data_IF_205363796296
#
_entry.id   IF_205363796296
#
_cell.length_a   1.000
_cell.length_b   1.000
_cell.length_c   1.000
_cell.angle_alpha   90.00
_cell.angle_beta   90.00
_cell.angle_gamma   90.00
#
_symmetry.space_group_name_H-M   'P 1'
#
loop_
_entity.id
_entity.type
_entity.pdbx_description
1 polymer ?
#
# COMPACT_ATOMS: atom_id res chain seq x y z
N UNK A 1 20.89 39.67 -1.40
CA UNK A 1 19.78 38.05 -0.70
C UNK A 1 20.50 37.03 -2.22
N UNK A 2 21.66 36.65 -2.27
CA UNK A 2 22.99 35.63 -1.81
C UNK A 2 21.96 34.59 -2.69
N UNK A 3 22.82 34.04 -3.96
CA UNK A 3 22.14 32.77 -4.51
C UNK A 3 22.75 31.77 -4.22
N UNK A 4 23.27 31.79 -3.22
CA UNK A 4 23.35 30.56 -2.35
C UNK A 4 22.21 29.66 -1.45
N UNK A 5 21.16 31.02 -1.26
CA UNK A 5 20.18 30.76 -0.42
C UNK A 5 19.01 29.53 -1.16
N UNK A 6 19.16 30.22 -2.93
CA UNK A 6 18.59 29.66 -3.53
C UNK A 6 19.04 28.35 -4.44
N UNK A 7 20.20 28.01 -4.29
CA UNK A 7 20.87 26.67 -5.08
C UNK A 7 20.36 25.94 -3.23
N UNK A 8 20.59 26.20 -1.99
CA UNK A 8 19.86 25.14 -1.25
C UNK A 8 18.49 24.91 -1.15
N UNK A 9 17.58 25.48 -1.62
CA UNK A 9 16.24 25.45 -1.72
C UNK A 9 16.10 24.65 -2.80
N UNK A 10 16.35 24.56 -4.28
CA UNK A 10 16.37 23.93 -5.00
C UNK A 10 16.76 22.61 -4.92
N UNK A 11 17.81 22.18 -4.37
CA UNK A 11 18.77 20.87 -3.91
C UNK A 11 17.80 20.08 -2.97
N UNK A 12 17.12 20.79 -1.80
CA UNK A 12 16.46 19.92 -1.09
C UNK A 12 14.98 19.65 -1.74
N UNK A 13 14.57 21.16 -2.58
CA UNK A 13 13.19 20.65 -3.17
C UNK A 13 13.65 19.47 -4.29
N UNK A 14 14.49 19.20 -4.51
CA UNK A 14 14.81 17.78 -5.59
C UNK A 14 14.96 16.81 -4.98
N UNK A 15 15.50 16.67 -3.53
CA UNK A 15 15.65 15.45 -2.88
C UNK A 15 14.46 15.64 -2.88
N UNK A 16 13.69 15.99 -1.85
CA UNK A 16 12.63 15.85 -1.69
C UNK A 16 11.05 15.80 -2.77
N UNK A 17 11.45 15.96 -3.63
CA UNK A 17 10.99 14.97 -4.81
C UNK A 17 11.30 13.74 -5.49
N UNK A 18 12.16 13.71 -5.44
CA UNK A 18 12.94 12.21 -5.73
C UNK A 18 11.98 11.24 -4.49
N UNK A 19 12.31 11.79 -3.54
CA UNK A 19 11.88 10.51 -2.13
C UNK A 19 10.46 10.57 -1.96
N UNK A 20 10.11 11.47 -2.55
CA UNK A 20 7.92 11.91 -2.08
C UNK A 20 7.88 10.57 -3.25
N UNK A 21 8.07 10.30 -4.86
CA UNK A 21 7.93 9.56 -5.66
C UNK A 21 8.56 8.44 -5.72
N UNK A 22 9.17 8.13 -4.68
CA UNK A 22 9.79 6.48 -4.32
C UNK A 22 11.03 6.21 -5.34
N UNK A 23 11.25 7.50 -6.31
CA UNK A 23 12.48 7.10 -7.44
C UNK A 23 13.61 6.40 -6.92
N UNK A 24 14.33 7.18 -5.42
CA UNK A 24 15.54 6.85 -4.94
C UNK A 24 15.44 4.86 -4.76
N UNK A 25 14.10 4.49 -4.28
CA UNK A 25 14.41 3.31 -4.24
C UNK A 25 14.05 2.47 -4.96
N UNK A 26 13.19 2.90 -5.80
CA UNK A 26 12.89 2.00 -7.12
C UNK A 26 14.40 1.66 -7.96
N UNK A 27 14.90 2.65 -8.79
CA UNK A 27 16.52 2.65 -8.98
C UNK A 27 17.17 2.25 -7.89
N UNK A 28 17.30 2.03 -6.68
CA UNK A 28 18.11 1.21 -6.24
C UNK A 28 18.03 0.31 -5.79
N UNK A 29 17.10 -0.61 -6.17
CA UNK A 29 16.29 -2.30 -6.34
C UNK A 29 16.51 -2.60 -7.43
N UNK A 30 16.72 -2.08 -8.88
CA UNK A 30 17.12 -2.29 -10.16
C UNK A 30 18.53 -2.25 -10.16
N UNK A 31 19.38 -1.65 -9.74
CA UNK A 31 20.83 -1.43 -9.02
C UNK A 31 21.14 -2.26 -8.56
N UNK A 32 20.65 -2.94 -7.22
CA UNK A 32 20.54 -3.72 -6.60
C UNK A 32 20.71 -5.32 -7.40
N UNK A 33 19.27 -5.43 -7.88
CA UNK A 33 19.18 -6.68 -8.99
C UNK A 33 20.09 -6.82 -9.60
N UNK A 34 20.91 -5.37 -10.64
CA UNK A 34 22.18 -6.36 -11.02
C UNK A 34 22.96 -6.55 -10.77
N UNK A 35 23.45 -6.12 -9.64
CA UNK A 35 24.41 -6.56 -8.72
C UNK A 35 24.42 -8.32 -8.07
N UNK A 36 23.40 -8.20 -7.99
CA UNK A 36 22.94 -9.79 -7.03
C UNK A 36 22.89 -10.41 -8.46
N UNK A 37 23.00 -10.49 -10.01
CA UNK A 37 22.85 -11.03 -10.92
C UNK A 37 24.18 -12.06 -10.95
N UNK A 38 24.17 -13.24 -10.74
CA UNK A 38 25.16 -14.42 -10.67
C UNK A 38 25.60 -14.45 -11.90
N UNK A 39 24.87 -14.49 -13.40
CA UNK A 39 25.66 -14.34 -14.40
C UNK A 39 25.36 -12.93 -15.02
N UNK A 40 26.78 -12.02 -14.74
CA UNK A 40 26.50 -10.51 -15.42
C UNK A 40 25.99 -9.70 -16.63
N UNK A 41 25.45 -9.39 -16.34
CA UNK A 41 24.68 -9.32 -18.21
C UNK A 41 25.46 -8.40 -18.96
N UNK A 42 25.63 -8.89 -20.62
CA UNK A 42 26.64 -8.61 -21.41
C UNK A 42 26.49 -7.25 -21.79
N UNK A 43 24.67 -6.48 -21.42
CA UNK A 43 24.89 -5.00 -21.52
C UNK A 43 24.02 -4.65 -20.36
N UNK A 44 24.74 -3.82 -19.40
CA UNK A 44 24.32 -3.59 -17.88
C UNK A 44 23.01 -2.14 -17.95
N UNK A 45 23.84 -1.71 -18.97
CA UNK A 45 22.09 -0.53 -19.44
C UNK A 45 20.90 -0.68 -19.96
N UNK A 46 21.38 -1.96 -20.59
CA UNK A 46 19.92 -2.69 -21.05
C UNK A 46 19.09 -3.17 -20.25
N UNK A 47 19.69 -4.39 -19.47
CA UNK A 47 19.26 -4.51 -18.10
C UNK A 47 18.41 -3.53 -16.91
N UNK A 48 19.10 -2.33 -17.06
CA UNK A 48 18.53 -1.37 -15.93
C UNK A 48 17.70 -0.84 -16.60
N UNK A 49 17.11 -0.55 -18.04
CA UNK A 49 16.29 -0.21 -18.85
C UNK A 49 15.18 -1.26 -19.46
N UNK A 50 15.37 -2.41 -19.31
CA UNK A 50 14.39 -3.13 -19.47
C UNK A 50 13.58 -3.86 -17.98
N UNK A 51 14.26 -3.25 -16.20
CA UNK A 51 13.85 -3.17 -15.65
C UNK A 51 13.09 -2.25 -14.38
N UNK A 52 13.65 -0.76 -15.36
CA UNK A 52 12.96 0.26 -14.80
C UNK A 52 11.44 0.58 -14.94
N UNK A 53 10.83 -0.32 -16.36
CA UNK A 53 10.05 -0.40 -17.03
C UNK A 53 8.59 -1.16 -16.43
N UNK A 54 9.07 -2.19 -15.31
CA UNK A 54 8.49 -3.10 -14.81
C UNK A 54 8.08 -2.29 -13.47
N UNK A 55 7.04 -1.57 -13.42
CA UNK A 55 6.05 -0.45 -12.62
C UNK A 55 4.88 -1.87 -11.63
N UNK A 56 4.56 -2.38 -12.19
CA UNK A 56 3.77 -3.48 -11.31
C UNK A 56 4.79 -4.36 -10.79
N UNK A 57 6.15 -4.08 -10.74
CA UNK A 57 6.89 -5.41 -9.46
C UNK A 57 6.48 -4.35 -8.43
N UNK A 58 6.36 -3.36 -8.20
CA UNK A 58 6.97 -2.43 -6.92
C UNK A 58 5.80 -1.67 -6.26
N UNK A 59 4.62 -2.56 -6.21
CA UNK A 59 3.33 -2.41 -5.06
C UNK A 59 4.04 -3.09 -3.49
N UNK A 60 4.36 -2.75 -3.04
CA UNK A 60 5.31 -3.83 -1.76
C UNK A 60 4.45 -5.22 -1.54
N UNK A 61 4.59 -6.15 -1.80
CA UNK A 61 3.80 -7.46 -1.26
C UNK A 61 3.27 -7.04 0.16
N UNK A 62 4.17 -6.72 0.73
CA UNK A 62 3.76 -6.52 2.41
C UNK A 62 2.87 -5.79 3.04
N UNK A 63 3.14 -4.61 2.37
CA UNK A 63 1.92 -3.59 2.41
C UNK A 63 0.42 -4.15 1.84
N UNK A 64 0.56 -4.68 0.82
CA UNK A 64 -0.70 -5.05 -0.06
C UNK A 64 -1.52 -6.63 0.90
N UNK A 65 -0.20 -7.45 1.56
CA UNK A 65 -0.70 -7.65 3.10
C UNK A 65 -1.15 -7.99 3.82
N UNK A 66 -0.68 -6.73 4.47
CA UNK A 66 -0.79 -5.56 5.70
C UNK A 66 -2.65 -5.03 5.45
N UNK A 67 -2.38 -4.57 4.35
CA UNK A 67 -3.42 -4.12 3.95
C UNK A 67 -4.82 -5.07 4.22
N UNK A 68 -4.56 -6.22 3.25
CA UNK A 68 -5.64 -7.22 3.21
C UNK A 68 -6.26 -7.85 4.34
N UNK A 69 -4.96 -8.08 5.29
CA UNK A 69 -5.48 -8.51 6.85
C UNK A 69 -6.37 -7.54 7.44
N UNK A 70 -5.55 -6.18 7.53
CA UNK A 70 -6.69 -5.57 8.00
C UNK A 70 -8.24 -5.11 7.48
N UNK A 71 -8.31 -5.57 6.15
CA UNK A 71 -9.42 -5.17 5.49
C UNK A 71 -10.28 -6.60 5.95
N UNK A 72 -9.80 -8.00 5.70
CA UNK A 72 -9.92 -9.30 6.35
C UNK A 72 -10.99 -9.44 7.90
N UNK A 73 -10.07 -8.86 8.80
CA UNK A 73 -10.87 -8.24 10.41
C UNK A 73 -11.40 -7.51 10.47
N UNK A 74 -11.19 -6.52 9.66
CA UNK A 74 -12.68 -5.59 9.91
C UNK A 74 -13.83 -5.88 8.87
N UNK A 75 -13.83 -6.91 7.60
CA UNK A 75 -14.92 -7.54 7.33
C UNK A 75 -15.96 -8.37 8.51
N UNK A 76 -14.54 -9.21 8.99
CA UNK A 76 -14.93 -10.30 9.81
C UNK A 76 -16.03 -9.36 11.63
N UNK A 77 -15.41 -8.55 11.67
CA UNK A 77 -16.25 -7.61 12.81
C UNK A 77 -17.56 -7.12 12.33
N UNK A 78 -17.47 -6.68 11.41
CA UNK A 78 -18.74 -5.58 10.69
C UNK A 78 -19.52 -7.13 10.36
N UNK A 79 -19.08 -8.20 9.85
CA UNK A 79 -19.95 -9.46 9.89
C UNK A 79 -20.55 -9.81 11.19
N UNK A 80 -20.32 -9.88 12.36
CA UNK A 80 -20.33 -10.71 13.85
C UNK A 80 -21.75 -8.76 14.40
N UNK A 81 -21.12 -7.96 13.96
CA UNK A 81 -22.27 -6.93 14.33
C UNK A 81 -23.60 -7.13 13.38
N UNK A 82 -23.77 -6.98 12.43
CA UNK A 82 -24.55 -7.24 11.23
C UNK A 82 -25.23 -8.41 12.27
N UNK A 83 -24.94 -9.48 12.29
CA UNK A 83 -25.72 -10.68 13.01
C UNK A 83 -26.31 -10.59 14.65
N UNK A 84 -25.43 -9.76 15.11
CA UNK A 84 -25.87 -9.25 16.49
C UNK A 84 -26.81 -8.19 16.84
N UNK A 85 -27.03 -6.98 15.77
CA UNK A 85 -28.05 -6.41 15.10
C UNK A 85 -29.30 -7.40 14.80
N UNK A 86 -28.80 -7.94 13.93
CA UNK A 86 -30.48 -8.90 12.80
C UNK A 86 -30.86 -10.19 14.28
N UNK A 87 -30.17 -10.23 14.94
CA UNK A 87 -30.39 -11.27 16.01
C UNK A 87 -31.67 -10.36 17.34
N UNK A 88 -30.76 -9.39 17.37
CA UNK A 88 -31.81 -7.85 18.28
C UNK A 88 -33.40 -7.93 17.67
N UNK A 89 -33.11 -7.72 16.61
CA UNK A 89 -33.89 -6.97 15.59
C UNK A 89 -34.91 -8.24 16.00
N UNK A 90 -35.00 -9.46 15.42
CA UNK A 90 -35.41 -10.84 15.59
C UNK A 90 -36.18 -10.91 16.88
N UNK A 91 -35.58 -10.82 17.92
CA UNK A 91 -36.02 -11.26 19.31
C UNK A 91 -37.23 -10.18 19.70
N UNK A 92 -36.94 -8.88 19.16
CA UNK A 92 -37.78 -7.76 19.32
C UNK A 92 -38.88 -7.92 18.79
N UNK A 93 -38.42 -8.45 17.66
CA UNK A 93 -39.91 -8.52 17.01
C UNK A 93 -40.67 -9.38 16.73
N UNK A 94 -40.01 -10.84 17.39
CA UNK A 94 -40.58 -11.92 18.28
C UNK A 94 -41.57 -11.47 19.33
N UNK A 95 -41.26 -10.68 20.46
CA UNK A 95 -41.35 -10.16 21.73
C UNK A 95 -42.88 -9.46 21.47
N UNK A 96 -42.93 -8.37 19.96
CA UNK A 96 -43.67 -7.34 20.00
C UNK A 96 -44.91 -8.27 19.42
N UNK A 97 -44.79 -9.49 19.16
CA UNK A 97 -46.07 -10.44 19.26
C UNK A 97 -47.18 -11.09 19.85
N UNK A 98 -45.93 -11.11 21.46
CA UNK A 98 -46.79 -11.75 22.07
C UNK A 98 -47.81 -10.90 23.33
N UNK A 99 -47.40 -9.65 23.11
CA UNK A 99 -48.52 -8.63 24.01
C UNK A 99 -49.93 -8.45 23.17
N UNK A 100 -50.31 -9.02 22.02
CA UNK A 100 -51.81 -8.85 21.34
C UNK A 100 -52.81 -9.46 21.65
N UNK A 101 -52.61 -10.84 22.17
CA UNK A 101 -53.84 -12.01 22.88
C UNK A 101 -53.47 -12.21 24.11
N UNK A 102 -54.10 -11.36 25.26
CA UNK A 102 -54.58 -11.76 26.23
C UNK A 102 -55.72 -10.77 26.73
#
# INVERSE_FOLDING_TARGET
>A
MSTGENMGKAENNFIAYLEKHDVINHISRVLLKLFEEKERPNDAIRFISDHLHDVDADVPIDELKRENLFLRQENQRLIKKFQELNETLNKLSINGRGDVHS
#
